data_IF_236683834254
#
_entry.id   IF_236683834254
#
_cell.length_a   1.000
_cell.length_b   1.000
_cell.length_c   1.000
_cell.angle_alpha   90.00
_cell.angle_beta   90.00
_cell.angle_gamma   90.00
#
_symmetry.space_group_name_H-M   'P 1'
#
loop_
_entity.id
_entity.type
_entity.pdbx_description
1 polymer ?
#
# COMPACT_ATOMS: atom_id res chain seq x y z
N UNK A 1 -15.37 -6.25 -8.31
CA UNK A 1 -13.99 -5.78 -9.49
C UNK A 1 -12.48 -6.15 -9.20
N UNK A 2 -11.62 -7.04 -9.96
CA UNK A 2 -10.73 -7.20 -9.29
C UNK A 2 -9.31 -6.51 -10.65
N UNK A 3 -8.62 -6.45 -10.08
CA UNK A 3 -7.21 -5.37 -11.12
C UNK A 3 -6.30 -6.51 -10.85
N UNK A 4 -5.40 -6.80 -11.77
CA UNK A 4 -4.10 -7.48 -11.94
C UNK A 4 -3.27 -6.49 -11.61
N UNK A 5 -2.36 -6.44 -11.20
CA UNK A 5 -1.37 -5.39 -11.62
C UNK A 5 -1.07 -4.61 -9.86
N UNK A 6 0.28 -3.74 -9.55
CA UNK A 6 0.81 -3.67 -8.63
C UNK A 6 0.27 -1.68 -8.26
N UNK A 7 0.29 -1.13 -7.24
CA UNK A 7 -0.30 -0.11 -6.43
C UNK A 7 1.43 0.75 -6.51
N UNK A 8 1.20 1.83 -7.49
CA UNK A 8 2.59 3.16 -7.52
C UNK A 8 2.11 4.31 -7.33
N UNK A 9 3.31 5.10 -6.94
CA UNK A 9 2.93 6.64 -5.97
C UNK A 9 2.39 7.76 -7.13
N UNK A 10 3.14 7.39 -8.80
CA UNK A 10 2.84 8.33 -9.71
C UNK A 10 2.72 7.68 -11.05
N UNK A 11 2.08 8.63 -11.96
CA UNK A 11 1.94 8.27 -13.02
C UNK A 11 2.57 7.39 -13.70
N UNK A 12 3.74 8.33 -13.68
CA UNK A 12 5.03 7.29 -14.58
C UNK A 12 5.42 6.14 -14.48
N UNK A 13 4.89 5.82 -13.31
CA UNK A 13 5.00 3.99 -13.23
C UNK A 13 4.16 3.51 -13.68
N UNK A 14 3.72 3.98 -14.07
CA UNK A 14 1.95 3.26 -15.07
C UNK A 14 2.29 2.05 -16.01
N UNK A 15 3.74 1.95 -16.18
CA UNK A 15 3.90 0.71 -17.41
C UNK A 15 3.97 -0.84 -16.54
N UNK A 16 5.17 -1.01 -16.09
CA UNK A 16 5.27 -2.27 -15.59
C UNK A 16 6.59 -1.88 -14.33
N UNK A 17 6.31 -2.78 -13.55
CA UNK A 17 7.12 -2.74 -12.04
C UNK A 17 7.86 -4.40 -11.99
N UNK A 18 8.62 -4.49 -11.03
CA UNK A 18 8.95 -5.88 -10.66
C UNK A 18 8.32 -6.41 -9.64
N UNK A 19 7.85 -7.46 -9.33
CA UNK A 19 7.09 -7.71 -8.19
C UNK A 19 7.54 -8.86 -7.52
N UNK A 20 7.58 -9.39 -6.19
CA UNK A 20 8.74 -10.56 -5.74
C UNK A 20 7.04 -10.78 -4.79
N UNK A 21 7.18 -12.77 -5.16
CA UNK A 21 6.37 -13.53 -4.29
C UNK A 21 7.26 -14.41 -3.73
N UNK A 22 6.85 -14.68 -2.19
CA UNK A 22 7.65 -15.46 -1.39
C UNK A 22 7.08 -16.15 -0.75
N UNK A 23 7.22 -17.45 0.15
CA UNK A 23 6.48 -17.57 1.62
C UNK A 23 6.40 -16.42 2.74
N UNK A 24 5.18 -16.35 3.54
CA UNK A 24 4.89 -15.09 4.38
C UNK A 24 6.15 -15.36 5.74
N UNK A 25 5.86 -14.29 6.48
CA UNK A 25 6.72 -14.04 7.14
C UNK A 25 6.81 -15.02 8.30
N UNK A 26 5.92 -15.63 8.31
CA UNK A 26 5.80 -16.79 9.50
C UNK A 26 6.33 -17.86 8.84
N UNK A 27 6.84 -17.92 7.98
CA UNK A 27 7.53 -19.39 7.03
C UNK A 27 6.82 -20.31 6.89
N UNK A 28 5.03 -20.40 6.74
CA UNK A 28 4.21 -20.90 5.89
C UNK A 28 3.92 -21.10 4.70
N UNK A 29 3.62 -21.93 4.03
CA UNK A 29 3.96 -22.27 2.61
C UNK A 29 2.81 -21.64 2.12
N UNK A 30 1.65 -21.69 2.78
CA UNK A 30 0.41 -21.06 2.63
C UNK A 30 0.25 -19.92 2.64
N UNK A 31 1.27 -18.59 3.50
CA UNK A 31 1.13 -17.79 3.52
C UNK A 31 1.93 -16.70 2.36
N UNK A 32 1.55 -16.46 1.50
CA UNK A 32 2.03 -15.57 0.35
C UNK A 32 2.10 -14.28 0.86
N UNK A 33 3.43 -13.75 0.53
CA UNK A 33 3.80 -12.41 1.04
C UNK A 33 4.23 -11.89 -0.56
N UNK A 34 3.48 -11.23 -0.94
CA UNK A 34 3.88 -10.12 -2.53
C UNK A 34 3.98 -8.68 -2.11
N UNK A 35 5.33 -8.10 -2.39
CA UNK A 35 5.68 -6.59 -2.37
C UNK A 35 6.49 -6.11 -4.27
N UNK A 36 6.00 -4.79 -3.78
CA UNK A 36 6.78 -4.11 -5.24
C UNK A 36 7.87 -3.54 -4.85
N UNK A 37 8.83 -4.41 -5.58
CA UNK A 37 10.57 -3.84 -5.75
C UNK A 37 10.66 -2.91 -6.87
N UNK A 38 10.29 -2.00 -7.05
CA UNK A 38 10.63 -1.27 -8.35
C UNK A 38 12.05 -0.57 -7.93
N UNK A 39 12.17 0.11 -6.24
CA UNK A 39 13.55 0.37 -6.32
C UNK A 39 13.77 -0.23 -4.78
N UNK A 40 14.49 -1.47 -4.86
CA UNK A 40 15.52 -2.39 -4.09
C UNK A 40 16.10 -1.24 -3.09
N UNK A 41 16.84 0.04 -3.68
CA UNK A 41 17.34 0.90 -2.44
C UNK A 41 16.35 1.68 -1.65
N UNK A 42 14.85 1.74 -1.50
CA UNK A 42 14.38 2.53 -0.27
C UNK A 42 12.96 1.52 0.06
N UNK A 43 13.56 0.16 -0.18
CA UNK A 43 12.86 -1.07 0.69
C UNK A 43 12.95 -0.53 1.92
N UNK A 44 11.44 -0.41 3.20
CA UNK A 44 11.91 -0.25 4.17
C UNK A 44 13.00 -1.27 4.74
N UNK A 45 14.15 -0.91 5.73
CA UNK A 45 15.12 -1.69 6.40
C UNK A 45 14.66 -2.97 6.88
N UNK A 46 13.43 -2.56 7.77
CA UNK A 46 12.72 -4.02 8.35
C UNK A 46 12.56 -5.05 7.41
N UNK A 47 11.93 -4.91 6.09
CA UNK A 47 11.24 -5.97 5.18
C UNK A 47 12.59 -6.28 4.33
N UNK A 48 13.36 -5.66 3.92
CA UNK A 48 14.84 -6.73 3.12
C UNK A 48 15.48 -8.01 3.48
N UNK A 49 15.44 -7.93 4.99
CA UNK A 49 16.21 -9.32 5.64
C UNK A 49 15.53 -10.61 5.47
N UNK A 50 13.47 -10.13 5.60
CA UNK A 50 12.94 -11.66 5.57
C UNK A 50 12.87 -11.34 4.31
N UNK A 51 13.45 -10.66 2.99
CA UNK A 51 12.58 -11.06 1.92
C UNK A 51 13.78 -11.79 1.01
N UNK A 52 14.89 -11.30 1.47
CA UNK A 52 15.70 -11.81 0.27
C UNK A 52 16.65 -13.25 0.73
N UNK A 53 16.04 -13.66 1.43
CA UNK A 53 16.75 -15.44 1.88
C UNK A 53 15.49 -16.13 1.09
N UNK A 54 14.35 -16.27 0.76
CA UNK A 54 13.15 -16.44 0.69
C UNK A 54 12.53 -17.60 -0.84
N UNK A 55 13.67 -17.40 -1.93
CA UNK A 55 13.50 -18.15 -2.86
C UNK A 55 12.27 -17.24 -3.76
N UNK A 56 12.68 -16.01 -4.57
CA UNK A 56 11.90 -15.32 -5.13
C UNK A 56 11.92 -15.94 -6.01
N UNK A 57 10.77 -15.29 -6.97
CA UNK A 57 10.32 -15.36 -8.16
C UNK A 57 9.94 -13.61 -8.63
N UNK A 58 11.18 -13.16 -9.61
CA UNK A 58 10.20 -12.00 -10.13
C UNK A 58 9.75 -11.91 -11.32
N UNK A 59 8.46 -11.32 -11.02
CA UNK A 59 6.91 -11.17 -12.09
C UNK A 59 7.41 -9.62 -12.63
N UNK A 60 6.56 -9.41 -13.99
CA UNK A 60 6.40 -8.59 -14.39
C UNK A 60 4.57 -7.93 -14.25
N UNK A 61 4.13 -7.18 -13.62
CA UNK A 61 3.06 -6.70 -13.27
C UNK A 61 2.46 -5.10 -13.46
N UNK A 62 1.34 -4.86 -14.83
CA UNK A 62 1.20 -3.74 -14.56
C UNK A 62 0.94 -2.61 -13.46
N UNK A 63 1.48 -1.55 -13.62
CA UNK A 63 1.62 -0.91 -12.43
C UNK A 63 0.04 0.52 -12.29
N UNK A 64 -0.34 1.03 -11.58
CA UNK A 64 -1.19 1.95 -11.48
C UNK A 64 -1.17 2.40 -10.13
N UNK A 65 -1.79 3.78 -10.04
CA UNK A 65 -2.00 4.44 -9.14
C UNK A 65 -3.56 4.10 -8.68
N UNK A 66 -3.30 4.50 -7.33
CA UNK A 66 -5.05 4.32 -6.89
C UNK A 66 -5.95 5.05 -7.17
N UNK A 67 -5.53 6.46 -7.89
CA UNK A 67 -6.42 7.36 -8.75
C UNK A 67 -6.71 7.69 -10.12
N UNK A 68 -5.52 6.35 -10.69
CA UNK A 68 -6.07 5.73 -12.26
C UNK A 68 -7.23 4.65 -11.85
N UNK A 69 -6.86 3.90 -10.91
CA UNK A 69 -7.90 2.85 -11.11
C UNK A 69 -9.22 3.18 -10.59
N UNK A 70 -9.55 4.29 -9.70
CA UNK A 70 -10.58 5.43 -9.32
C UNK A 70 -11.39 5.63 -10.55
N UNK A 71 -10.64 6.31 -11.27
CA UNK A 71 -11.11 6.85 -12.71
C UNK A 71 -11.55 5.94 -13.77
N UNK A 72 -10.31 4.92 -13.34
CA UNK A 72 -11.07 3.96 -14.84
C UNK A 72 -12.36 2.58 -14.45
N UNK A 73 -12.72 3.08 -13.39
CA UNK A 73 -13.77 2.25 -13.29
C UNK A 73 -15.15 3.46 -12.22
N UNK A 74 -14.72 4.63 -12.87
CA UNK A 74 -15.82 5.64 -12.68
C UNK A 74 -16.25 5.69 -11.17
N UNK A 75 -15.38 5.46 -10.23
CA UNK A 75 -15.33 5.39 -8.84
C UNK A 75 -15.05 7.02 -8.34
N UNK A 76 -16.41 7.58 -7.44
CA UNK A 76 -16.15 8.74 -7.13
C UNK A 76 -16.51 9.11 -5.97
N UNK A 77 -16.42 7.78 -4.87
CA UNK A 77 -17.28 7.78 -3.54
C UNK A 77 -16.21 6.43 -3.07
N UNK A 78 -15.56 6.30 -2.00
CA UNK A 78 -14.84 5.87 -1.46
C UNK A 78 -15.16 5.62 0.04
N UNK A 79 -16.26 4.37 0.76
CA UNK A 79 -16.28 4.68 2.12
C UNK A 79 -15.73 4.04 2.89
N UNK A 80 -14.45 2.74 2.38
CA UNK A 80 -13.48 2.25 3.24
C UNK A 80 -12.37 2.17 2.02
N UNK A 81 -11.08 2.56 1.92
CA UNK A 81 -10.11 2.36 1.51
C UNK A 81 -9.09 0.84 2.51
N UNK A 82 -9.06 0.14 2.36
CA UNK A 82 -8.13 -1.01 3.15
C UNK A 82 -6.48 -1.31 2.19
N UNK A 83 -5.74 -0.65 3.20
CA UNK A 83 -4.01 -1.29 2.60
C UNK A 83 -3.40 -1.82 3.40
N UNK A 84 -2.58 -2.63 3.01
CA UNK A 84 -2.03 -3.83 3.34
C UNK A 84 -1.08 -4.09 1.81
N UNK A 85 0.45 -3.65 2.06
CA UNK A 85 1.21 -4.04 0.91
C UNK A 85 2.90 -3.89 1.00
N UNK A 86 2.97 -4.78 2.45
CA UNK A 86 4.38 -5.08 3.47
C UNK A 86 5.55 -4.08 2.88
N UNK A 87 5.08 -3.02 3.48
CA UNK A 87 6.25 -1.66 4.07
C UNK A 87 6.02 -0.79 2.64
N UNK A 88 4.92 -1.31 1.72
CA UNK A 88 4.87 0.00 0.36
C UNK A 88 3.63 1.21 0.55
N UNK A 89 3.09 0.98 1.70
CA UNK A 89 1.62 1.82 2.05
C UNK A 89 2.22 3.42 1.82
N UNK A 90 2.88 4.29 1.91
CA UNK A 90 3.51 5.65 1.62
C UNK A 90 3.56 6.05 0.44
N UNK A 91 3.82 4.89 -0.29
CA UNK A 91 4.23 5.30 -2.02
C UNK A 91 2.74 4.86 -2.79
N UNK A 92 1.59 3.79 -1.81
CA UNK A 92 0.63 3.52 -2.83
C UNK A 92 -0.46 5.12 -2.15
N UNK A 93 -0.33 5.40 -1.39
CA UNK A 93 -1.23 6.23 -0.49
C UNK A 93 -0.43 7.63 -1.24
N UNK A 94 0.49 8.10 -1.53
CA UNK A 94 1.41 8.71 -2.39
C UNK A 94 0.42 8.96 -4.19
N UNK A 95 -0.10 7.37 -4.03
CA UNK A 95 -0.69 7.60 -5.67
C UNK A 95 -2.51 7.96 -5.58
N UNK A 96 -2.93 8.25 -4.62
CA UNK A 96 -3.78 8.84 -4.07
C UNK A 96 -3.90 10.56 -4.30
N UNK A 97 -5.01 10.98 -4.77
CA UNK A 97 -5.27 12.18 -4.94
C UNK A 97 -6.64 12.64 -4.26
N UNK A 98 -6.39 12.65 -3.26
CA UNK A 98 -7.08 13.09 -2.30
C UNK A 98 -7.98 14.43 -2.65
N UNK A 99 -7.80 15.20 -3.74
CA UNK A 99 -8.72 16.21 -3.93
C UNK A 99 -9.33 15.63 -4.70
N UNK A 100 -9.47 14.77 -5.81
CA UNK A 100 -10.12 14.53 -6.43
C UNK A 100 -11.54 13.12 -5.98
N UNK A 101 -10.83 11.98 -5.00
CA UNK A 101 -10.90 11.39 -4.30
C UNK A 101 -11.12 11.07 -2.73
N UNK A 102 -11.91 11.37 -1.84
CA UNK A 102 -11.66 11.24 -0.38
C UNK A 102 -12.69 9.86 -0.14
N UNK A 103 -11.89 8.48 0.74
CA UNK A 103 -11.89 7.88 0.98
C UNK A 103 -12.53 8.58 2.74
N UNK A 104 -13.74 7.74 3.15
CA UNK A 104 -14.33 7.91 4.14
C UNK A 104 -13.43 7.87 5.73
N UNK A 105 -13.00 6.35 5.06
CA UNK A 105 -11.56 5.35 6.28
C UNK A 105 -11.00 5.37 5.56
N UNK A 106 -9.93 5.25 5.89
CA UNK A 106 -8.48 4.29 5.27
C UNK A 106 -8.27 3.57 6.58
N UNK A 107 -8.06 2.27 6.61
CA UNK A 107 -6.91 1.25 6.81
C UNK A 107 -6.10 0.81 6.64
N UNK A 108 -5.04 0.66 7.16
CA UNK A 108 -3.10 0.62 6.62
C UNK A 108 -2.66 -0.27 7.73
N UNK A 109 -2.30 -0.98 7.48
CA UNK A 109 -0.96 -1.56 7.95
C UNK A 109 0.01 -0.95 7.58
N UNK A 110 0.76 -0.46 8.69
CA UNK A 110 1.82 0.15 9.07
C UNK A 110 2.81 -0.17 10.19
N UNK A 111 3.99 -0.80 9.58
CA UNK A 111 5.02 -1.15 10.56
C UNK A 111 5.95 -0.06 11.02
N UNK A 112 6.28 0.96 10.10
CA UNK A 112 6.67 1.99 11.21
C UNK A 112 6.19 2.84 12.38
N UNK A 113 5.13 2.59 12.62
CA UNK A 113 4.36 2.53 13.93
C UNK A 113 3.62 3.71 13.29
N UNK A 114 2.85 4.07 14.44
CA UNK A 114 1.58 4.80 14.54
C UNK A 114 1.75 6.59 14.37
N UNK A 115 2.35 6.80 14.98
CA UNK A 115 3.30 7.92 15.35
C UNK A 115 3.88 8.74 13.42
N UNK A 116 4.11 7.78 12.93
CA UNK A 116 4.57 8.28 11.51
C UNK A 116 3.64 8.43 10.75
N UNK A 117 2.65 7.14 10.67
CA UNK A 117 1.54 7.58 9.68
C UNK A 117 0.24 7.89 10.22
N UNK A 118 0.61 8.45 11.18
CA UNK A 118 -0.34 9.49 11.81
C UNK A 118 -0.37 10.93 11.69
N UNK A 119 1.23 11.06 11.68
CA UNK A 119 1.68 12.68 10.84
C UNK A 119 1.29 12.30 9.50
N UNK A 120 1.68 11.72 8.78
CA UNK A 120 1.26 11.70 7.40
C UNK A 120 -0.51 11.65 6.92
N UNK A 121 -1.20 11.10 7.86
CA UNK A 121 -2.87 11.16 7.43
C UNK A 121 -2.99 12.33 7.79
N UNK A 122 -2.30 13.14 9.04
CA UNK A 122 -2.84 14.96 9.74
C UNK A 122 -2.80 15.49 8.76
N UNK A 123 -1.48 15.20 7.75
CA UNK A 123 -0.73 16.67 6.89
C UNK A 123 -2.04 16.36 5.32
N UNK A 124 -2.89 15.38 5.41
CA UNK A 124 -4.11 15.31 4.52
C UNK A 124 -5.38 15.24 4.73
N UNK A 125 -5.91 16.13 6.58
CA UNK A 125 -7.21 15.96 6.95
C UNK A 125 -7.85 14.74 7.37
N UNK A 126 -6.94 14.17 7.72
CA UNK A 126 -7.31 12.67 8.51
C UNK A 126 -7.02 12.52 9.82
N UNK A 127 -7.72 12.11 10.85
CA UNK A 127 -7.46 11.65 12.44
C UNK A 127 -7.51 9.92 12.64
N UNK A 128 -6.81 9.96 13.19
CA UNK A 128 -6.75 8.73 14.04
C UNK A 128 -7.77 8.40 14.64
N UNK A 129 -8.48 7.18 14.47
CA UNK A 129 -9.82 6.87 14.90
C UNK A 129 -9.23 5.50 16.30
N UNK A 130 -8.96 4.32 15.54
CA UNK A 130 -8.67 2.89 16.34
C UNK A 130 -7.20 2.71 15.66
N UNK A 131 -6.57 2.12 16.50
CA UNK A 131 -5.58 0.77 16.11
C UNK A 131 -6.00 -0.57 16.33
N UNK A 132 -6.35 -1.30 15.33
CA UNK A 132 -7.02 -2.73 15.14
C UNK A 132 -6.09 -4.31 15.59
N UNK A 133 -4.93 -3.92 15.06
CA UNK A 133 -4.29 -4.73 15.50
C UNK A 133 -2.84 -4.37 16.04
N UNK A 134 -2.10 -5.14 16.00
CA UNK A 134 -0.42 -4.62 15.78
C UNK A 134 -0.12 -3.52 15.02
N UNK A 135 -0.03 -3.36 13.84
CA UNK A 135 0.38 -2.24 13.11
C UNK A 135 -1.13 -1.98 12.29
N UNK A 136 -1.90 -2.44 12.40
CA UNK A 136 -3.07 -1.88 11.68
C UNK A 136 -4.13 -0.63 12.16
N UNK A 137 -3.59 0.56 11.85
CA UNK A 137 -4.81 1.55 11.88
C UNK A 137 -5.39 2.26 11.20
N UNK A 138 -6.78 2.22 11.98
CA UNK A 138 -7.96 3.20 11.03
C UNK A 138 -7.63 4.81 10.98
N UNK A 139 -7.89 5.75 10.03
CA UNK A 139 -8.03 7.22 9.84
C UNK A 139 -9.08 7.07 9.77
N UNK A 140 -10.26 8.62 9.86
CA UNK A 140 -11.26 9.08 9.50
C UNK A 140 -11.02 10.26 8.79
N UNK A 141 -12.19 10.35 7.58
CA UNK A 141 -11.54 11.98 6.96
C UNK A 141 -12.38 13.06 7.61
N UNK A 142 -11.65 14.31 7.93
CA UNK A 142 -12.57 15.21 8.80
C UNK A 142 -13.40 16.02 8.22
N UNK A 143 -13.32 16.10 6.82
CA UNK A 143 -14.26 17.35 5.93
C UNK A 143 -15.27 16.69 5.32
#
# INVERSE_FOLDING_TARGET
IVEHGALVSSDYELDYIDWSEGPGLDGNADSLCAMTIHDEGNLPEQVIPHMINRGKEKIQVPAYTITHLLKKHNMTTVDLFSLDVEGYEFSVLNGLDFSDVRPRYILVECFSGLDTIESYMGERDYTFVEQLSGHDYLFGDKL
#
